data_IF_137068927462
#
_entry.id   IF_137068927462
#
_cell.length_a   1.000
_cell.length_b   1.000
_cell.length_c   1.000
_cell.angle_alpha   90.00
_cell.angle_beta   90.00
_cell.angle_gamma   90.00
#
_symmetry.space_group_name_H-M   'P 1'
#
loop_
_entity.id
_entity.type
_entity.pdbx_description
1 polymer ?
#
# COMPACT_ATOMS: atom_id res chain seq x y z
N UNK A 1 -18.67 -13.77 -5.14
CA UNK A 1 -17.36 -13.97 -4.26
C UNK A 1 -16.01 -13.11 -4.48
N UNK A 2 -15.72 -12.30 -3.88
CA UNK A 2 -15.13 -11.44 -3.83
C UNK A 2 -13.56 -12.36 -4.09
N UNK A 3 -12.45 -11.68 -4.87
CA UNK A 3 -11.10 -12.01 -4.99
C UNK A 3 -10.06 -11.96 -3.99
N UNK A 4 -9.19 -12.01 -4.02
CA UNK A 4 -8.17 -11.84 -2.70
C UNK A 4 -7.03 -11.35 -4.00
N UNK A 5 -6.50 -10.48 -3.96
CA UNK A 5 -5.64 -9.89 -4.46
C UNK A 5 -4.10 -9.17 -3.10
N UNK A 6 -3.47 -10.14 -3.09
CA UNK A 6 -1.83 -9.57 -2.86
C UNK A 6 -0.75 -8.78 -3.61
N UNK A 7 -0.78 -8.09 -3.06
CA UNK A 7 -0.01 -6.85 -4.31
C UNK A 7 1.40 -6.83 -3.48
N UNK A 8 2.46 -6.43 -4.45
CA UNK A 8 3.62 -6.11 -4.24
C UNK A 8 3.99 -4.97 -4.36
N UNK A 9 5.60 -4.12 -3.47
CA UNK A 9 5.83 -3.39 -3.19
C UNK A 9 5.86 -2.51 -4.90
N UNK A 10 6.52 -2.48 -5.37
CA UNK A 10 6.57 -2.49 -7.02
C UNK A 10 5.36 -2.24 -7.59
N UNK A 11 4.20 -2.75 -7.41
CA UNK A 11 2.64 -2.28 -8.11
C UNK A 11 2.36 -0.76 -7.50
N UNK A 12 2.88 -1.02 -6.01
CA UNK A 12 2.68 0.26 -5.30
C UNK A 12 3.47 1.44 -5.63
N UNK A 13 4.62 1.25 -5.88
CA UNK A 13 5.74 1.96 -6.51
C UNK A 13 5.41 2.82 -7.93
N UNK A 14 4.67 1.98 -8.72
CA UNK A 14 4.13 2.33 -9.85
C UNK A 14 3.15 2.92 -9.72
N UNK A 15 2.39 2.42 -9.03
CA UNK A 15 1.20 3.30 -8.62
C UNK A 15 0.53 3.11 -7.77
N UNK A 16 0.76 4.39 -6.63
CA UNK A 16 0.35 4.39 -5.26
C UNK A 16 -1.14 4.18 -5.68
N UNK A 17 -1.93 4.51 -6.22
CA UNK A 17 -2.95 4.07 -5.60
C UNK A 17 -3.92 2.80 -6.26
N UNK A 18 -2.92 2.08 -6.21
CA UNK A 18 -3.24 0.49 -6.54
C UNK A 18 -4.17 -0.29 -5.40
N UNK A 19 -3.86 -0.01 -4.51
CA UNK A 19 -4.43 -0.76 -3.56
C UNK A 19 -5.81 -0.30 -3.71
N UNK A 20 -6.50 0.82 -4.35
CA UNK A 20 -7.94 1.42 -3.83
C UNK A 20 -8.39 1.00 -5.32
N UNK A 21 -8.01 0.38 -6.27
CA UNK A 21 -8.57 -0.21 -7.70
C UNK A 21 -9.44 -1.66 -7.76
N UNK A 22 -9.14 -2.46 -6.58
CA UNK A 22 -10.26 -3.79 -6.37
C UNK A 22 -11.56 -3.61 -6.33
N UNK A 23 -12.27 -2.40 -6.11
CA UNK A 23 -13.39 -2.77 -6.03
C UNK A 23 -13.66 -3.12 -4.64
N UNK A 24 -14.97 -4.58 -5.23
CA UNK A 24 -15.93 -5.01 -3.87
C UNK A 24 -14.32 -6.43 -3.57
N UNK A 25 -13.12 -6.23 -4.23
CA UNK A 25 -12.19 -7.49 -3.54
C UNK A 25 -10.87 -6.88 -2.57
N UNK A 26 -10.77 -8.18 -1.93
CA UNK A 26 -9.86 -7.93 -0.54
C UNK A 26 -8.85 -7.93 -1.06
N UNK A 27 -7.87 -6.65 -0.37
CA UNK A 27 -6.19 -6.34 -0.76
C UNK A 27 -5.37 -6.94 0.10
N UNK A 28 -4.37 -7.78 0.13
CA UNK A 28 -3.61 -7.99 0.86
C UNK A 28 -2.34 -7.04 0.72
N UNK A 29 -1.56 -6.30 1.67
CA UNK A 29 -0.31 -6.24 1.56
C UNK A 29 0.64 -6.87 2.64
N UNK A 30 1.60 -7.52 2.04
CA UNK A 30 2.28 -8.26 2.74
C UNK A 30 3.34 -7.24 3.94
N UNK A 31 3.32 -7.99 5.15
CA UNK A 31 4.06 -6.47 6.51
C UNK A 31 5.11 -5.99 5.39
N UNK A 32 6.13 -7.08 4.79
CA UNK A 32 7.19 -6.58 4.50
C UNK A 32 7.59 -5.53 3.54
N UNK A 33 6.20 -4.83 2.81
CA UNK A 33 5.99 -3.68 2.36
C UNK A 33 6.19 -2.19 3.05
N UNK A 34 6.38 -2.69 4.31
CA UNK A 34 6.03 -1.59 5.10
C UNK A 34 7.90 -0.96 5.02
N UNK A 35 8.78 -2.17 5.50
CA UNK A 35 10.84 -2.22 5.22
C UNK A 35 11.08 -1.86 4.07
N UNK A 36 10.10 -1.99 3.06
CA UNK A 36 10.46 -1.76 1.50
C UNK A 36 10.02 -0.66 0.90
N UNK A 37 8.81 0.09 1.89
CA UNK A 37 8.52 1.47 1.29
C UNK A 37 9.61 2.49 1.93
N UNK A 38 9.85 2.33 3.12
CA UNK A 38 11.17 2.71 4.21
C UNK A 38 12.22 2.94 3.70
N UNK A 39 12.77 2.15 2.73
CA UNK A 39 13.87 2.09 1.79
C UNK A 39 13.67 2.99 0.66
N UNK A 40 12.89 3.17 -0.37
CA UNK A 40 12.32 3.80 -1.10
C UNK A 40 12.04 5.43 -0.95
N UNK A 41 11.37 5.36 0.15
CA UNK A 41 11.34 6.60 0.67
C UNK A 41 12.00 7.89 0.57
N UNK A 42 13.46 7.31 0.78
CA UNK A 42 14.68 8.01 0.88
C UNK A 42 15.41 8.48 -0.63
N UNK A 43 14.83 7.78 -1.73
CA UNK A 43 15.23 8.13 -3.64
C UNK A 43 14.31 9.50 -3.66
N UNK A 44 15.05 10.52 -4.12
CA UNK A 44 14.38 11.25 -4.74
C UNK A 44 13.84 11.62 -5.89
N UNK A 45 13.74 10.44 -6.73
CA UNK A 45 12.88 10.11 -7.78
C UNK A 45 11.71 10.08 -7.34
N UNK A 46 10.84 9.62 -8.87
CA UNK A 46 8.69 9.17 -8.91
C UNK A 46 8.79 7.84 -7.80
N UNK A 47 9.82 6.96 -7.68
CA UNK A 47 9.42 6.05 -7.06
C UNK A 47 9.32 6.16 -5.34
N UNK A 48 10.49 7.29 -5.01
CA UNK A 48 10.18 7.83 -3.62
C UNK A 48 8.82 8.86 -3.11
N UNK A 49 8.57 9.23 -4.35
CA UNK A 49 7.10 10.39 -4.23
C UNK A 49 6.01 9.28 -3.79
N UNK A 50 6.03 7.99 -4.41
CA UNK A 50 5.14 7.64 -4.81
C UNK A 50 4.95 6.02 -3.37
N UNK A 51 6.42 5.71 -3.07
CA UNK A 51 6.40 5.24 -1.91
C UNK A 51 6.15 6.21 -0.32
N UNK A 52 6.44 7.61 -0.21
CA UNK A 52 5.69 8.22 0.60
C UNK A 52 4.65 8.69 0.28
N UNK A 53 3.48 8.44 -1.04
CA UNK A 53 1.96 8.58 -1.12
C UNK A 53 1.43 7.56 -0.39
N UNK A 54 1.96 5.96 -0.73
CA UNK A 54 1.53 4.57 -0.25
C UNK A 54 1.64 5.10 1.28
N UNK A 55 2.73 5.24 1.70
CA UNK A 55 2.70 4.95 3.47
C UNK A 55 2.21 6.19 3.89
N UNK A 56 2.07 7.85 3.50
CA UNK A 56 0.70 8.48 3.95
C UNK A 56 -0.84 7.94 3.86
N UNK A 57 -0.88 7.27 2.91
CA UNK A 57 -2.18 6.47 2.61
C UNK A 57 -2.52 5.49 3.61
N UNK A 58 -1.53 4.84 3.56
CA UNK A 58 -1.44 3.38 4.70
C UNK A 58 -1.70 4.13 6.56
N UNK A 59 -0.76 5.17 6.35
CA UNK A 59 -1.25 5.81 8.06
C UNK A 59 -2.44 6.74 8.09
N UNK A 60 -3.26 7.15 7.44
CA UNK A 60 -4.35 6.91 7.10
C UNK A 60 -5.64 6.24 7.39
N UNK A 61 -5.31 4.98 7.05
CA UNK A 61 -6.17 3.42 6.53
C UNK A 61 -5.71 3.22 8.65
N UNK A 62 -4.93 3.54 8.95
CA UNK A 62 -4.24 3.32 10.36
C UNK A 62 -5.56 3.81 11.21
N UNK A 63 -5.57 5.53 10.81
CA UNK A 63 -6.61 5.73 11.49
C UNK A 63 -7.92 5.35 11.67
N UNK A 64 -8.41 4.47 10.75
CA UNK A 64 -9.74 3.94 10.50
C UNK A 64 -9.81 2.52 11.29
N UNK A 65 -8.75 1.68 11.47
CA UNK A 65 -8.67 0.63 12.47
C UNK A 65 -7.88 0.13 11.89
N UNK A 66 -7.27 -1.66 12.49
CA UNK A 66 -6.63 -1.59 12.52
C UNK A 66 -5.67 -2.85 11.32
N UNK A 67 -4.67 -2.19 10.65
CA UNK A 67 -4.86 -2.97 8.97
C UNK A 67 -4.46 -4.21 9.31
N UNK A 68 -4.07 -5.28 10.28
CA UNK A 68 -4.32 -6.25 10.50
C UNK A 68 -5.38 -7.57 10.39
N UNK A 69 -6.57 -6.80 10.60
CA UNK A 69 -7.84 -7.61 10.85
C UNK A 69 -8.69 -6.75 9.10
N UNK A 70 -7.52 -5.81 8.38
CA UNK A 70 -8.16 -5.07 7.46
C UNK A 70 -9.21 -3.97 7.67
N UNK A 71 -9.01 -2.82 6.64
CA UNK A 71 -9.72 -1.77 6.82
C UNK A 71 -10.69 -1.48 5.22
N UNK A 72 -11.76 -0.62 5.78
CA UNK A 72 -12.71 -0.23 5.02
C UNK A 72 -12.86 1.24 5.24
#
# INVERSE_FOLDING_TARGET
MGKLFVLDTNVLLHDPMAMLRFEDNDVILPIAIIEELDRFKKQPEMTGRNARQVSRMLDELRQRGHLTHGVM
#
